data_IF_178909977514
#
_entry.id   IF_178909977514
#
_cell.length_a   1.000
_cell.length_b   1.000
_cell.length_c   1.000
_cell.angle_alpha   90.00
_cell.angle_beta   90.00
_cell.angle_gamma   90.00
#
_symmetry.space_group_name_H-M   'P 1'
#
loop_
_entity.id
_entity.type
_entity.pdbx_description
1 polymer ?
#
# COMPACT_ATOMS: atom_id res chain seq x y z
N UNK A 1 -11.23 -7.20 -2.51
CA UNK A 1 -10.94 -7.20 -4.21
C UNK A 1 -8.79 -7.51 -4.05
N UNK A 2 -8.29 -8.12 -5.00
CA UNK A 2 -6.75 -8.16 -5.26
C UNK A 2 -6.53 -6.75 -6.09
N UNK A 3 -5.79 -6.03 -5.44
CA UNK A 3 -5.40 -5.14 -6.46
C UNK A 3 -3.93 -5.54 -7.73
N UNK A 4 -4.33 -5.35 -8.42
CA UNK A 4 -3.53 -5.96 -10.16
C UNK A 4 -2.58 -4.38 -10.17
N UNK A 5 -1.39 -4.66 -10.71
CA UNK A 5 -0.78 -3.52 -11.20
C UNK A 5 -0.65 -4.01 -12.49
N UNK A 6 -1.05 -3.39 -13.58
CA UNK A 6 -1.00 -3.19 -14.95
C UNK A 6 -0.05 -2.50 -15.15
N UNK A 7 0.49 -1.49 -14.50
CA UNK A 7 1.45 -0.45 -14.47
C UNK A 7 2.35 -0.08 -13.51
N UNK A 8 3.83 0.10 -14.18
CA UNK A 8 4.53 0.48 -13.13
C UNK A 8 4.58 1.28 -12.38
N UNK A 9 3.36 2.09 -12.47
CA UNK A 9 3.10 3.16 -11.18
C UNK A 9 2.45 2.82 -10.08
N UNK A 10 1.38 1.76 -10.29
CA UNK A 10 0.73 1.17 -9.75
C UNK A 10 1.75 0.00 -9.02
N UNK A 11 2.49 0.05 -9.54
CA UNK A 11 3.46 -1.23 -8.36
C UNK A 11 4.33 -0.31 -7.46
N UNK A 12 4.44 0.93 -7.77
CA UNK A 12 4.88 2.55 -6.80
C UNK A 12 4.06 2.26 -5.88
N UNK A 13 2.73 2.03 -6.11
CA UNK A 13 1.62 2.84 -4.91
C UNK A 13 1.69 1.65 -4.12
N UNK A 14 1.52 0.30 -4.97
CA UNK A 14 1.50 -0.98 -4.08
C UNK A 14 3.00 -1.34 -2.68
N UNK A 15 4.37 -1.00 -3.14
CA UNK A 15 5.53 -1.12 -2.95
C UNK A 15 5.13 -0.10 -1.55
N UNK A 16 4.87 1.33 -1.88
CA UNK A 16 4.48 2.56 -0.63
C UNK A 16 3.65 1.91 0.23
N UNK A 17 2.59 1.20 0.14
CA UNK A 17 1.22 0.87 0.76
C UNK A 17 2.18 0.09 1.31
N UNK A 18 2.84 -1.10 1.32
CA UNK A 18 3.41 -2.43 1.57
C UNK A 18 4.42 -1.64 2.80
N UNK A 19 5.26 -0.65 2.46
CA UNK A 19 6.08 -0.18 3.76
C UNK A 19 5.53 0.82 4.91
N UNK A 20 4.40 1.15 4.26
CA UNK A 20 3.57 2.31 5.30
C UNK A 20 2.47 1.49 6.21
N UNK A 21 2.66 0.37 5.70
CA UNK A 21 1.66 -0.90 5.98
C UNK A 21 3.10 -1.62 7.40
N UNK A 22 4.11 -0.93 8.08
CA UNK A 22 5.09 -1.88 8.45
C UNK A 22 4.73 -3.22 9.07
N UNK A 23 3.68 -3.89 8.73
CA UNK A 23 3.83 -5.27 8.30
C UNK A 23 3.45 -5.99 7.62
N UNK A 24 4.87 -5.29 5.97
CA UNK A 24 4.88 -5.85 5.11
C UNK A 24 3.72 -6.49 3.57
N UNK A 25 2.28 -5.82 4.64
CA UNK A 25 1.22 -5.92 3.70
C UNK A 25 0.62 -4.98 2.85
N UNK A 26 0.34 -5.30 2.04
CA UNK A 26 -0.22 -4.39 1.03
C UNK A 26 -1.70 -4.15 0.74
N UNK A 27 -2.41 -4.74 1.60
CA UNK A 27 -4.23 -4.91 1.83
C UNK A 27 -4.16 -4.18 3.38
N UNK A 28 -2.97 -4.11 4.28
CA UNK A 28 -3.61 -3.36 5.00
C UNK A 28 -2.97 -1.61 5.35
N UNK A 29 -4.58 -1.05 4.76
CA UNK A 29 -4.54 0.33 4.54
C UNK A 29 -4.49 0.76 5.87
N UNK A 30 -3.25 2.27 6.02
CA UNK A 30 -3.56 2.88 6.90
C UNK A 30 -4.29 4.09 6.74
N UNK A 31 -4.99 4.19 7.92
CA UNK A 31 -6.04 5.34 7.20
C UNK A 31 -5.36 6.87 7.99
N UNK A 32 -5.99 8.08 8.06
CA UNK A 32 -6.02 9.10 8.36
C UNK A 32 -5.17 8.93 10.39
N UNK A 33 -5.30 7.74 10.57
CA UNK A 33 -4.85 7.09 12.07
C UNK A 33 -3.64 7.18 12.24
N UNK A 34 -2.61 7.32 11.07
CA UNK A 34 -1.01 7.30 11.09
C UNK A 34 -0.93 8.71 10.99
N UNK A 35 -1.62 9.76 10.66
CA UNK A 35 -0.80 11.30 10.99
C UNK A 35 -1.50 11.87 11.90
N UNK A 36 -0.51 12.12 13.20
CA UNK A 36 -0.77 12.96 14.42
C UNK A 36 0.25 13.93 14.50
#
# INVERSE_FOLDING_TARGET
EKRVAHYSYQWKLMERDRRISGVNRYYVSKGLENID
#
